data_IF_791587523705
#
_entry.id   IF_791587523705
#
_cell.length_a   1.000
_cell.length_b   1.000
_cell.length_c   1.000
_cell.angle_alpha   90.00
_cell.angle_beta   90.00
_cell.angle_gamma   90.00
#
_symmetry.space_group_name_H-M   'P 1'
#
loop_
_entity.id
_entity.type
_entity.pdbx_description
1 polymer ?
#
# COMPACT_ATOMS: atom_id res chain seq x y z
N UNK A 1 6.41 -19.91 -5.24
CA UNK A 1 7.39 -20.19 -5.10
C UNK A 1 8.21 -19.95 -3.87
N UNK A 2 8.13 -21.07 -2.85
CA UNK A 2 8.92 -21.38 -1.68
C UNK A 2 10.19 -20.74 -1.45
N UNK A 3 10.69 -19.92 -0.80
CA UNK A 3 12.25 -19.60 0.19
C UNK A 3 12.54 -20.29 0.30
N UNK A 4 13.93 -21.27 -0.24
CA UNK A 4 14.76 -22.57 0.36
C UNK A 4 15.70 -21.85 1.26
N UNK A 5 15.86 -20.68 1.27
CA UNK A 5 17.08 -19.94 1.96
C UNK A 5 16.57 -20.56 3.44
N UNK A 6 17.60 -20.64 4.62
CA UNK A 6 17.59 -20.81 5.98
C UNK A 6 16.78 -19.60 6.79
N UNK A 7 16.38 -19.85 7.81
CA UNK A 7 15.41 -18.23 8.57
C UNK A 7 16.59 -17.91 9.27
N UNK A 8 17.22 -17.76 9.66
CA UNK A 8 18.71 -17.22 9.72
C UNK A 8 19.40 -16.46 8.77
N UNK A 9 19.77 -17.35 7.55
CA UNK A 9 19.92 -16.13 6.22
C UNK A 9 18.92 -15.17 6.04
N UNK A 10 17.64 -15.35 5.89
CA UNK A 10 16.87 -14.80 5.68
C UNK A 10 16.56 -13.35 6.90
N UNK A 11 16.84 -13.83 8.01
CA UNK A 11 16.43 -12.91 8.99
C UNK A 11 18.18 -11.84 8.82
N UNK A 12 19.01 -12.56 8.61
CA UNK A 12 20.63 -11.48 8.42
C UNK A 12 19.98 -10.74 7.09
N UNK A 13 19.22 -10.97 6.07
CA UNK A 13 19.19 -10.33 5.07
C UNK A 13 18.16 -9.32 4.91
N UNK A 14 17.07 -9.74 5.21
CA UNK A 14 15.57 -8.97 5.69
C UNK A 14 16.08 -7.69 7.10
N UNK A 15 16.89 -7.95 7.69
CA UNK A 15 17.06 -6.96 8.84
C UNK A 15 15.54 -7.53 9.89
N UNK A 16 15.40 -8.53 10.11
CA UNK A 16 14.26 -9.06 10.66
C UNK A 16 14.62 -10.45 11.18
N UNK A 17 14.41 -10.00 12.94
CA UNK A 17 14.89 -11.50 13.69
C UNK A 17 14.35 -12.67 13.52
N UNK A 18 15.35 -13.79 13.65
CA UNK A 18 15.06 -15.21 12.77
C UNK A 18 13.24 -15.98 13.72
N UNK A 19 13.75 -15.93 15.11
CA UNK A 19 12.26 -16.12 15.39
C UNK A 19 10.98 -15.43 14.81
N UNK A 20 11.49 -14.52 14.53
CA UNK A 20 9.77 -13.29 13.13
C UNK A 20 9.63 -14.07 11.85
N UNK A 21 10.94 -14.37 10.98
CA UNK A 21 11.25 -15.13 9.93
C UNK A 21 10.26 -16.51 10.72
N UNK A 22 10.81 -17.42 11.89
CA UNK A 22 10.16 -19.21 11.61
C UNK A 22 9.12 -18.82 11.82
N UNK A 23 8.26 -18.24 12.97
CA UNK A 23 6.58 -17.64 13.15
C UNK A 23 6.16 -17.23 12.04
N UNK A 24 6.40 -16.42 11.24
CA UNK A 24 5.73 -16.51 9.87
C UNK A 24 5.41 -17.64 8.30
N UNK A 25 6.56 -18.49 8.98
CA UNK A 25 6.60 -19.64 8.24
C UNK A 25 5.87 -20.58 8.58
N UNK A 26 5.97 -20.87 9.73
CA UNK A 26 5.16 -22.07 10.34
C UNK A 26 3.49 -20.95 10.34
N UNK A 27 2.55 -20.46 10.33
CA UNK A 27 1.88 -19.34 10.11
C UNK A 27 0.91 -19.32 8.67
N UNK A 28 2.03 -20.28 7.41
CA UNK A 28 1.35 -20.33 6.17
C UNK A 28 0.58 -19.30 5.51
N UNK A 29 0.95 -17.96 6.32
CA UNK A 29 0.56 -17.18 5.57
C UNK A 29 -0.91 -16.66 6.16
N UNK A 30 -1.27 -17.41 7.14
CA UNK A 30 -2.91 -16.96 8.36
C UNK A 30 -2.74 -16.29 9.10
N UNK A 31 -3.67 -15.50 8.98
CA UNK A 31 -3.79 -14.13 10.22
C UNK A 31 -2.28 -13.21 10.48
N UNK A 32 -1.96 -13.23 9.49
CA UNK A 32 -0.72 -11.87 9.61
C UNK A 32 -0.84 -10.78 9.50
N UNK A 33 -0.65 -10.36 10.77
CA UNK A 33 -1.31 -8.79 11.00
C UNK A 33 -0.09 -7.75 10.46
N UNK A 34 -0.35 -6.77 9.41
CA UNK A 34 0.66 -5.91 8.91
C UNK A 34 1.32 -5.35 10.00
N UNK A 35 2.38 -5.55 10.83
CA UNK A 35 3.35 -5.26 11.47
C UNK A 35 4.72 -5.18 10.75
N UNK A 36 5.55 -3.99 11.38
CA UNK A 36 6.75 -3.59 10.93
C UNK A 36 7.77 -4.54 10.24
N UNK A 37 8.09 -5.67 10.81
CA UNK A 37 8.62 -6.98 10.56
C UNK A 37 8.16 -7.75 9.31
N UNK A 38 6.98 -7.97 9.61
CA UNK A 38 5.74 -8.22 8.32
C UNK A 38 6.76 -7.43 6.75
N UNK A 39 6.17 -6.04 7.48
CA UNK A 39 6.47 -5.19 6.10
C UNK A 39 7.61 -5.34 5.79
N UNK A 40 8.82 -5.33 6.41
CA UNK A 40 10.16 -5.85 5.71
C UNK A 40 10.35 -6.81 5.16
N UNK A 41 9.85 -8.21 5.49
CA UNK A 41 9.38 -9.18 4.36
C UNK A 41 9.39 -8.94 3.36
N UNK A 42 8.09 -8.36 3.23
CA UNK A 42 7.60 -7.85 2.32
C UNK A 42 8.28 -7.37 0.94
N UNK A 43 8.78 -6.15 1.90
CA UNK A 43 9.45 -5.84 0.74
C UNK A 43 11.47 -6.02 0.25
N UNK A 44 11.56 -7.11 1.52
CA UNK A 44 12.51 -8.02 0.64
C UNK A 44 12.34 -8.65 0.01
N UNK A 45 11.04 -9.46 -0.42
CA UNK A 45 10.58 -10.09 -1.41
C UNK A 45 9.92 -9.38 -2.52
N UNK A 46 10.11 -8.10 -2.68
CA UNK A 46 9.80 -7.63 -3.50
C UNK A 46 8.09 -7.12 -3.41
N UNK A 47 7.09 -7.75 -2.74
CA UNK A 47 6.10 -7.66 -2.30
C UNK A 47 5.85 -6.27 -2.15
N UNK A 48 4.78 -5.15 -2.48
CA UNK A 48 4.57 -3.97 -2.47
C UNK A 48 3.14 -4.06 -1.20
N UNK A 49 3.74 -3.78 0.30
CA UNK A 49 2.98 -3.78 0.75
C UNK A 49 2.33 -1.97 1.24
N UNK A 50 2.67 -1.73 0.41
CA UNK A 50 1.94 0.03 0.00
C UNK A 50 0.91 0.11 1.13
N UNK A 51 0.60 1.20 2.00
CA UNK A 51 -0.89 1.08 2.16
C UNK A 51 -1.93 1.13 1.37
N UNK A 52 -3.09 0.72 1.62
CA UNK A 52 -3.69 0.62 0.69
C UNK A 52 -4.05 1.48 -0.11
N UNK A 53 -4.30 2.66 0.77
CA UNK A 53 -4.45 4.60 0.30
C UNK A 53 -3.19 4.86 -0.45
N UNK A 54 -2.00 4.40 -0.55
CA UNK A 54 -1.30 4.50 -1.96
C UNK A 54 -1.53 4.17 -2.69
N UNK A 55 -1.79 2.70 -3.28
CA UNK A 55 -2.04 2.27 -4.30
C UNK A 55 -4.11 2.95 -4.70
N UNK A 56 -4.43 3.29 -4.02
CA UNK A 56 -6.16 3.82 -3.97
C UNK A 56 -5.47 5.50 -4.86
N UNK A 57 -4.87 5.75 -4.27
CA UNK A 57 -4.30 7.01 -4.77
C UNK A 57 -3.30 7.44 -5.97
N UNK A 58 -2.39 5.94 -6.44
CA UNK A 58 -2.15 5.69 -7.43
C UNK A 58 -3.65 5.90 -8.58
N UNK A 59 -4.45 4.52 -8.43
CA UNK A 59 -5.48 4.54 -9.24
C UNK A 59 -6.25 6.06 -9.62
N UNK A 60 -6.33 6.22 -8.84
CA UNK A 60 -7.53 7.69 -8.48
C UNK A 60 -6.65 9.03 -9.68
N UNK A 61 -5.08 9.05 -9.53
CA UNK A 61 -4.20 9.96 -10.26
C UNK A 61 -4.23 10.00 -11.36
N UNK A 62 -3.85 8.38 -11.83
CA UNK A 62 -4.17 7.91 -13.26
C UNK A 62 -5.68 7.83 -13.84
N UNK A 63 -6.58 7.53 -13.28
CA UNK A 63 -7.52 7.62 -14.04
C UNK A 63 -7.74 9.26 -14.36
N UNK A 64 -7.10 10.54 -13.01
CA UNK A 64 -7.29 12.02 -13.28
C UNK A 64 -6.84 12.19 -15.24
N UNK A 65 -5.29 11.45 -14.55
CA UNK A 65 -4.69 11.78 -16.02
C UNK A 65 -5.18 11.18 -16.98
N UNK A 66 -5.62 10.49 -17.33
CA UNK A 66 -6.42 9.63 -18.56
C UNK A 66 -7.91 10.69 -19.05
N UNK A 67 -8.59 11.21 -17.92
CA UNK A 67 -9.41 11.91 -18.32
C UNK A 67 -9.17 13.23 -18.64
N UNK A 68 -7.73 13.59 -18.09
CA UNK A 68 -7.71 15.06 -18.40
C UNK A 68 -6.91 15.23 -20.16
N UNK A 69 -7.78 16.09 -20.89
CA UNK A 69 -7.38 16.90 -21.77
C UNK A 69 -5.98 17.70 -22.19
N UNK A 70 -5.37 18.01 -20.87
CA UNK A 70 -4.10 18.91 -20.98
C UNK A 70 -4.09 20.48 -20.96
N UNK A 71 -6.15 20.75 -20.63
CA UNK A 71 -6.21 22.42 -20.96
C UNK A 71 -6.24 22.70 -19.66
N UNK A 72 -6.21 24.21 -19.35
CA UNK A 72 -6.21 24.66 -18.36
C UNK A 72 -7.64 25.06 -17.67
N UNK A 73 -8.47 24.58 -18.52
CA UNK A 73 -9.80 25.09 -18.30
C UNK A 73 -10.63 23.65 -17.62
N UNK A 74 -10.13 22.66 -18.44
CA UNK A 74 -10.53 21.04 -17.93
C UNK A 74 -9.97 21.15 -16.56
N UNK A 75 -9.04 21.01 -16.36
CA UNK A 75 -8.01 20.93 -14.88
C UNK A 75 -8.81 21.57 -13.83
N UNK A 76 -9.57 23.15 -14.28
CA UNK A 76 -9.94 24.06 -13.21
C UNK A 76 -11.25 23.12 -13.06
N UNK A 77 -11.74 22.41 -14.11
CA UNK A 77 -13.19 22.31 -13.96
C UNK A 77 -13.28 20.54 -12.91
N UNK A 78 -11.94 19.96 -13.12
CA UNK A 78 -11.61 18.97 -12.05
C UNK A 78 -11.14 19.56 -10.91
N UNK A 79 -10.82 20.10 -10.18
CA UNK A 79 -10.43 20.49 -9.45
C UNK A 79 -11.52 21.26 -8.19
N UNK A 80 -12.70 22.11 -8.75
CA UNK A 80 -14.29 22.36 -8.71
C UNK A 80 -14.92 20.82 -8.23
N UNK A 81 -14.78 19.95 -9.03
CA UNK A 81 -15.30 18.62 -8.87
C UNK A 81 -14.79 17.55 -7.49
N UNK A 82 -13.41 17.53 -7.61
CA UNK A 82 -12.99 17.22 -6.49
C UNK A 82 -12.74 17.85 -4.91
N UNK A 83 -12.95 19.20 -5.09
CA UNK A 83 -13.17 19.91 -3.90
C UNK A 83 -14.79 20.23 -3.04
N UNK A 84 -15.45 19.96 -4.35
CA UNK A 84 -17.16 19.63 -3.74
C UNK A 84 -17.02 17.73 -3.26
N UNK A 85 -16.61 17.27 -3.70
CA UNK A 85 -16.59 15.75 -3.20
C UNK A 85 -16.25 15.84 -1.80
N UNK A 86 -14.59 16.42 -1.41
CA UNK A 86 -14.16 16.92 -0.14
C UNK A 86 -15.47 17.08 0.97
N UNK A 87 -15.67 18.17 0.40
CA UNK A 87 -16.53 18.80 1.09
C UNK A 87 -18.20 18.11 1.98
N UNK A 88 -18.50 17.24 0.43
CA UNK A 88 -19.73 15.95 0.79
C UNK A 88 -19.10 14.96 2.01
N UNK A 89 -17.92 14.76 1.80
CA UNK A 89 -17.65 14.14 2.88
C UNK A 89 -17.63 14.47 3.75
N UNK A 90 -16.88 15.44 4.36
CA UNK A 90 -17.09 16.08 5.87
C UNK A 90 -17.72 16.20 5.92
N UNK A 91 -19.40 16.90 5.49
CA UNK A 91 -20.36 16.38 6.07
C UNK A 91 -21.28 15.52 6.44
N UNK A 92 -20.40 14.52 6.01
CA UNK A 92 -21.26 13.08 6.23
C UNK A 92 -20.06 12.18 7.46
N UNK A 93 -18.97 12.74 7.58
CA UNK A 93 -18.59 12.63 8.76
C UNK A 93 -18.33 13.05 9.84
N UNK A 94 -19.53 13.88 10.10
CA UNK A 94 -20.05 15.05 11.04
C UNK A 94 -20.96 15.01 11.65
N UNK A 95 -21.55 13.22 11.09
CA UNK A 95 -23.12 12.94 11.36
C UNK A 95 -22.92 11.41 11.76
#
# INVERSE_FOLDING_TARGET
MADTRSSSEIARLSGVSQPTVSRLRLSNGHRLRRSGPFNKLCSFYGVDTGPVRRRYNDLLRDAIVDAWDGSDEHGRALLVVIQGLKDLQAKADDR
#
